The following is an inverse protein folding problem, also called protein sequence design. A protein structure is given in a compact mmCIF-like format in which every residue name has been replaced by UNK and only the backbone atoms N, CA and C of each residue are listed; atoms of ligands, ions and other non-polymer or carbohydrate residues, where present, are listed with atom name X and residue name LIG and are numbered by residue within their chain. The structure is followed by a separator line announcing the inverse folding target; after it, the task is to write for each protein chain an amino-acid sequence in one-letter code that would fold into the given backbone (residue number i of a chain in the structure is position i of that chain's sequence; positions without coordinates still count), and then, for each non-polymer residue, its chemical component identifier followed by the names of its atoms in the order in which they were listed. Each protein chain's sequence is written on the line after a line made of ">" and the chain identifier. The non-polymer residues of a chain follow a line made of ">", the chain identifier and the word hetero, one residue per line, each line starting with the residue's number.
data_IF_333667378210
#
_entry.id   IF_333667378210
#
_cell.length_a   1.000
_cell.length_b   1.000
_cell.length_c   1.000
_cell.angle_alpha   90.00
_cell.angle_beta   90.00
_cell.angle_gamma   90.00
#
_symmetry.space_group_name_H-M   'P 1'
#
loop_
_entity.id
_entity.type
_entity.pdbx_description
1 polymer ?
#
# COMPACT_ATOMS: atom_id res chain seq x y z
N UNK A 1 -9.58 19.84 -2.42
CA UNK A 1 -10.40 21.05 -2.72
C UNK A 1 -11.81 20.65 -2.81
N UNK A 2 -12.53 19.64 -2.31
CA UNK A 2 -14.01 19.29 -2.56
C UNK A 2 -14.44 19.47 -1.36
N UNK A 3 -13.98 19.85 -0.45
CA UNK A 3 -15.00 19.57 1.46
C UNK A 3 -14.83 17.93 1.66
N UNK A 4 -14.27 17.36 0.86
CA UNK A 4 -14.51 15.76 1.11
C UNK A 4 -13.27 15.39 1.49
N UNK A 5 -13.76 14.15 2.60
CA UNK A 5 -12.63 13.24 3.03
C UNK A 5 -13.13 12.09 2.88
N UNK A 6 -11.82 11.40 2.45
CA UNK A 6 -11.61 9.84 2.15
C UNK A 6 -11.15 9.51 3.36
N UNK A 7 -11.94 7.82 4.04
CA UNK A 7 -10.95 7.29 5.04
C UNK A 7 -11.10 6.29 4.70
N UNK A 8 -9.76 4.92 4.72
CA UNK A 8 -10.08 3.81 4.50
C UNK A 8 -9.44 3.26 5.91
N UNK A 9 -10.10 1.86 6.21
CA UNK A 9 -9.81 1.05 7.29
C UNK A 9 -8.79 -0.18 6.70
N UNK A 10 -7.84 -0.80 6.57
CA UNK A 10 -7.33 -2.10 6.69
C UNK A 10 -7.68 -3.00 8.02
N UNK A 11 -8.21 -4.63 7.35
CA UNK A 11 -8.22 -5.43 8.40
C UNK A 11 -7.05 -6.72 8.13
N UNK A 12 -6.71 -7.63 8.94
CA UNK A 12 -6.05 -8.84 8.53
C UNK A 12 -7.47 -9.53 8.09
N UNK A 13 -7.06 -10.22 7.03
CA UNK A 13 -8.25 -11.18 6.32
C UNK A 13 -8.80 -11.87 7.50
N UNK A 14 -8.21 -12.46 8.46
CA UNK A 14 -8.43 -14.04 9.44
C UNK A 14 -8.86 -13.09 10.64
N UNK A 15 -9.16 -11.03 10.58
CA UNK A 15 -9.81 -10.68 11.78
C UNK A 15 -11.36 -10.65 11.56
N UNK A 16 -12.09 -11.67 11.83
CA UNK A 16 -13.05 -11.90 11.50
C UNK A 16 -14.04 -11.14 12.44
N UNK A 17 -13.74 -10.18 13.69
CA UNK A 17 -14.32 -9.59 14.67
C UNK A 17 -14.41 -8.11 13.76
N UNK A 18 -13.41 -7.65 13.26
CA UNK A 18 -13.43 -6.72 12.86
C UNK A 18 -14.16 -6.51 11.13
N UNK A 19 -14.63 -7.75 10.67
CA UNK A 19 -15.51 -7.87 9.84
C UNK A 19 -16.84 -6.83 9.61
N UNK A 20 -17.36 -6.08 10.75
CA UNK A 20 -18.50 -5.75 11.13
C UNK A 20 -17.82 -3.95 10.51
N UNK A 21 -16.88 -4.05 10.23
CA UNK A 21 -16.09 -2.77 9.05
C UNK A 21 -16.81 -2.48 7.96
N UNK A 22 -17.80 -3.50 7.13
CA UNK A 22 -18.13 -3.69 6.25
C UNK A 22 -19.86 -2.81 6.24
N UNK A 23 -20.46 -2.35 7.60
CA UNK A 23 -21.44 -1.85 7.62
C UNK A 23 -20.81 -0.29 8.73
N UNK A 24 -21.87 0.40 8.45
CA UNK A 24 -21.47 1.95 8.73
C UNK A 24 -21.75 2.30 9.62
N UNK A 25 -22.73 1.65 10.71
CA UNK A 25 -22.62 2.14 12.08
C UNK A 25 -21.44 1.82 12.43
N UNK A 26 -20.91 0.54 12.25
CA UNK A 26 -20.07 0.12 12.72
C UNK A 26 -18.11 0.05 12.75
N UNK A 27 -17.68 0.96 10.90
CA UNK A 27 -17.68 1.89 10.48
C UNK A 27 -17.34 2.68 11.11
N UNK A 28 -18.23 3.99 11.58
CA UNK A 28 -17.71 5.03 11.84
C UNK A 28 -17.53 4.81 12.83
N UNK A 29 -18.14 4.20 14.24
CA UNK A 29 -17.61 4.56 15.51
C UNK A 29 -16.05 3.33 15.72
N UNK A 30 -15.97 2.58 14.87
CA UNK A 30 -14.38 2.25 15.16
C UNK A 30 -13.70 3.56 14.62
N UNK A 31 -13.76 4.34 13.23
CA UNK A 31 -13.09 5.64 13.02
C UNK A 31 -13.42 6.35 13.98
N UNK A 32 -14.09 6.96 14.33
CA UNK A 32 -14.62 7.67 15.36
C UNK A 32 -13.56 7.39 16.84
N UNK A 33 -13.08 5.78 16.99
CA UNK A 33 -12.02 6.04 17.96
C UNK A 33 -10.60 5.88 17.72
N UNK A 34 -10.30 6.08 16.75
CA UNK A 34 -9.12 6.35 16.09
C UNK A 34 -8.34 7.86 16.04
N UNK A 35 -7.56 8.02 17.44
CA UNK A 35 -6.96 9.05 17.56
C UNK A 35 -6.86 10.00 16.47
N UNK A 36 -6.00 9.29 15.51
CA UNK A 36 -5.22 10.60 14.08
C UNK A 36 -6.79 11.17 13.17
N UNK A 37 -7.64 10.66 12.75
CA UNK A 37 -9.00 10.71 12.35
C UNK A 37 -10.34 10.99 13.02
N UNK A 38 -10.53 10.85 14.40
CA UNK A 38 -11.66 10.49 15.42
C UNK A 38 -12.21 12.64 14.75
N UNK A 39 -11.45 13.43 15.15
CA UNK A 39 -11.88 14.73 14.68
C UNK A 39 -12.28 14.66 13.30
N UNK A 40 -11.58 14.09 12.58
CA UNK A 40 -12.48 14.29 10.96
C UNK A 40 -13.87 13.75 11.11
N UNK A 41 -14.34 12.93 11.52
CA UNK A 41 -15.24 12.16 11.44
C UNK A 41 -16.60 12.64 12.54
N UNK A 42 -16.21 13.24 13.56
CA UNK A 42 -17.03 14.09 14.31
C UNK A 42 -18.33 14.62 13.51
N UNK A 43 -19.15 14.49 13.79
CA UNK A 43 -20.59 14.98 13.15
C UNK A 43 -20.65 16.70 13.06
N UNK A 44 -20.35 16.98 14.06
CA UNK A 44 -20.20 18.46 14.11
C UNK A 44 -18.92 19.19 13.63
N UNK A 45 -18.32 18.29 12.09
CA UNK A 45 -17.38 18.26 11.42
C UNK A 45 -17.73 18.11 10.08
N UNK A 46 -18.24 16.88 10.00
CA UNK A 46 -18.58 16.46 8.34
C UNK A 46 -19.52 15.11 8.51
N UNK A 47 -20.39 14.86 7.37
CA UNK A 47 -21.22 14.05 7.12
C UNK A 47 -20.49 12.94 6.19
N UNK A 48 -21.43 11.35 6.53
CA UNK A 48 -21.24 10.85 5.14
C UNK A 48 -22.01 11.00 3.85
N UNK A 49 -20.98 10.59 2.90
CA UNK A 49 -21.28 11.61 1.60
C UNK A 49 -22.02 10.12 1.13
N UNK A 50 -21.73 8.78 0.82
CA UNK A 50 -21.90 7.32 0.62
C UNK A 50 -21.46 6.26 1.54
N UNK A 51 -22.54 5.50 1.30
CA UNK A 51 -22.03 4.20 1.80
C UNK A 51 -20.83 3.30 1.86
N UNK A 52 -20.40 2.75 3.29
CA UNK A 52 -18.99 2.17 3.08
C UNK A 52 -18.68 0.94 2.43
N UNK A 53 -17.61 1.37 1.30
CA UNK A 53 -17.44 0.40 0.30
C UNK A 53 -16.31 -0.66 1.12
N UNK A 54 -16.92 -2.33 0.81
CA UNK A 54 -16.02 -2.87 1.79
C UNK A 54 -15.35 -3.66 0.40
N UNK A 55 -14.18 -3.81 0.78
CA UNK A 55 -13.20 -4.18 -0.62
C UNK A 55 -12.38 -5.37 0.23
N UNK A 56 -12.30 -6.77 -0.49
CA UNK A 56 -11.72 -8.02 0.19
C UNK A 56 -10.52 -8.61 -1.12
N UNK A 57 -10.09 -9.73 -0.75
CA UNK A 57 -9.46 -10.63 -1.35
C UNK A 57 -8.46 -10.10 -2.29
N UNK A 58 -7.73 -9.34 -1.37
CA UNK A 58 -6.75 -8.37 -2.51
C UNK A 58 -5.11 -9.30 -2.71
N UNK A 59 -4.66 -9.27 -3.63
CA UNK A 59 -3.88 -10.09 -4.71
C UNK A 59 -2.83 -9.34 -5.21
N UNK A 60 -1.57 -9.40 -5.06
CA UNK A 60 -0.57 -8.92 -5.50
C UNK A 60 -0.49 -9.85 -6.77
N UNK A 61 -0.25 -9.56 -7.98
CA UNK A 61 -0.39 -10.48 -9.17
C UNK A 61 0.30 -9.74 -10.54
N UNK A 62 1.55 -10.44 -10.74
CA UNK A 62 2.20 -9.90 -11.85
C UNK A 62 2.00 -10.44 -13.21
N UNK A 63 1.26 -9.97 -14.10
CA UNK A 63 1.35 -11.20 -15.56
C UNK A 63 2.37 -10.30 -16.27
N UNK A 64 3.64 -11.04 -16.04
CA UNK A 64 5.16 -10.87 -16.72
C UNK A 64 4.70 -10.44 -18.05
N UNK A 65 4.81 -9.34 -19.20
CA UNK A 65 5.12 -9.65 -19.77
C UNK A 65 6.04 -10.23 -21.29
N UNK A 66 6.85 -10.86 -20.53
CA UNK A 66 7.98 -11.29 -20.46
C UNK A 66 8.16 -13.14 -20.68
N UNK A 67 8.29 -13.58 -21.24
CA UNK A 67 8.69 -15.18 -20.63
C UNK A 67 10.34 -15.62 -21.92
N UNK A 68 11.35 -16.02 -20.80
CA UNK A 68 12.56 -16.38 -21.37
C UNK A 68 13.14 -15.07 -22.30
N UNK A 69 12.84 -13.57 -21.61
CA UNK A 69 13.33 -12.66 -22.55
C UNK A 69 13.06 -12.01 -23.90
N UNK A 70 11.93 -12.46 -24.30
CA UNK A 70 10.89 -11.61 -25.35
C UNK A 70 9.71 -11.77 -24.76
N UNK A 71 8.99 -10.68 -25.62
CA UNK A 71 7.60 -10.77 -25.72
C UNK A 71 6.49 -11.81 -25.47
N UNK A 72 5.96 -12.12 -24.90
CA UNK A 72 4.88 -13.19 -24.94
C UNK A 72 3.83 -13.21 -26.07
N UNK A 73 3.23 -11.94 -26.63
CA UNK A 73 2.15 -11.54 -27.49
C UNK A 73 2.50 -10.69 -28.43
N UNK A 74 2.46 -10.65 -29.31
CA UNK A 74 2.73 -9.76 -30.42
C UNK A 74 1.23 -8.36 -30.99
N UNK A 75 1.63 -7.60 -30.61
CA UNK A 75 0.28 -6.59 -31.16
C UNK A 75 -0.75 -6.59 -30.02
N UNK A 76 -0.21 -6.89 -28.79
CA UNK A 76 -1.00 -6.87 -27.12
C UNK A 76 -0.17 -6.26 -26.39
N UNK A 77 -0.55 -5.21 -25.59
CA UNK A 77 0.13 -4.50 -24.51
C UNK A 77 -0.74 -4.49 -23.13
N UNK A 78 -0.63 -5.32 -22.65
CA UNK A 78 -1.00 -5.03 -21.64
C UNK A 78 -0.67 -3.95 -20.56
N UNK A 79 -1.89 -3.23 -20.03
CA UNK A 79 -0.72 -1.63 -18.70
C UNK A 79 -2.42 -1.66 -17.75
N UNK A 80 -1.72 -0.94 -16.48
CA UNK A 80 -2.33 -1.06 -15.43
C UNK A 80 -2.66 -2.05 -14.88
N UNK A 81 -3.81 -2.42 -13.81
CA UNK A 81 -4.47 -3.97 -13.86
C UNK A 81 -3.92 -4.77 -14.34
N UNK A 82 -4.54 -4.65 -15.60
CA UNK A 82 -4.16 -5.78 -16.81
C UNK A 82 -2.89 -6.26 -16.74
N UNK A 83 -1.60 -5.64 -16.44
CA UNK A 83 -0.11 -6.29 -16.57
C UNK A 83 -0.03 -6.07 -15.16
N UNK A 84 -0.25 -5.86 -13.84
CA UNK A 84 -0.30 -5.74 -12.89
C UNK A 84 -1.53 -4.87 -11.50
N UNK A 85 -1.88 -6.07 -10.57
CA UNK A 85 -2.75 -5.65 -9.58
C UNK A 85 -1.68 -5.37 -8.11
N UNK A 86 -1.72 -4.14 -7.26
CA UNK A 86 -0.83 -4.39 -6.06
C UNK A 86 -1.71 -4.29 -5.12
N UNK A 87 -1.83 -4.58 -4.02
CA UNK A 87 -1.62 -4.27 -2.31
C UNK A 87 -2.48 -2.33 -2.51
N UNK A 88 -3.69 -1.63 -2.18
CA UNK A 88 -3.39 -0.20 -2.99
C UNK A 88 -3.33 0.35 -1.47
N UNK A 89 -2.42 -0.47 -0.41
CA UNK A 89 -2.14 0.21 1.12
C UNK A 89 -1.05 1.88 0.66
N UNK A 90 -0.24 2.04 -0.88
CA UNK A 90 0.23 3.32 -1.05
C UNK A 90 -0.02 3.57 -2.20
N UNK A 91 -0.84 3.61 -2.64
CA UNK A 91 -1.80 4.21 -3.47
C UNK A 91 -1.48 4.18 -5.35
N UNK A 92 -0.08 3.33 -5.06
CA UNK A 92 0.41 3.33 -6.55
C UNK A 92 -0.19 2.92 -7.69
N UNK A 93 -1.07 2.23 -7.87
CA UNK A 93 -2.15 1.53 -9.06
C UNK A 93 -1.91 2.55 -10.41
N UNK A 94 -2.68 3.77 -10.05
CA UNK A 94 -2.93 4.97 -10.84
C UNK A 94 -1.80 5.50 -11.59
N UNK A 95 -0.65 5.40 -10.99
CA UNK A 95 0.57 5.70 -11.54
C UNK A 95 1.31 5.24 -12.17
N UNK A 96 1.46 3.96 -11.85
CA UNK A 96 2.15 2.33 -12.72
C UNK A 96 0.93 2.47 -13.94
N UNK A 97 -0.67 2.88 -13.81
CA UNK A 97 -0.73 2.78 -15.12
C UNK A 97 -0.68 3.49 -15.87
N UNK A 98 -0.18 5.05 -15.52
CA UNK A 98 0.25 5.71 -16.34
C UNK A 98 1.27 5.92 -17.01
N UNK A 99 2.59 5.63 -15.80
CA UNK A 99 4.06 4.71 -16.52
C UNK A 99 4.38 4.33 -17.48
N UNK A 100 3.00 2.99 -17.55
CA UNK A 100 2.83 1.74 -18.16
C UNK A 100 2.03 2.78 -19.43
N UNK A 101 1.44 3.10 -19.69
CA UNK A 101 0.47 3.99 -21.18
C UNK A 101 1.75 4.73 -21.36
N UNK A 102 2.44 5.47 -21.11
CA UNK A 102 3.44 6.72 -21.95
C UNK A 102 4.60 5.02 -22.15
N UNK A 103 5.30 3.88 -21.52
CA UNK A 103 5.80 3.01 -21.92
C UNK A 103 5.35 2.77 -23.49
N UNK A 104 4.36 2.43 -23.46
CA UNK A 104 3.80 1.45 -24.55
C UNK A 104 4.03 2.73 -25.59
N UNK A 105 3.36 3.71 -25.48
CA UNK A 105 3.01 5.00 -26.19
C UNK A 105 4.61 5.59 -26.94
N UNK A 106 5.71 5.35 -26.31
CA UNK A 106 6.50 6.08 -26.63
C UNK A 106 7.51 4.74 -27.36
N UNK A 107 7.28 2.95 -26.92
CA UNK A 107 7.85 1.93 -27.66
C UNK A 107 7.06 1.81 -29.13
N UNK A 108 5.51 2.15 -29.18
CA UNK A 108 4.85 2.05 -30.69
C UNK A 108 5.58 2.67 -31.36
N UNK A 109 5.71 4.35 -30.93
CA UNK A 109 6.37 5.29 -31.78
C UNK A 109 7.66 5.11 -32.41
N UNK A 110 8.62 4.40 -31.38
CA UNK A 110 10.02 4.01 -31.67
C UNK A 110 10.02 3.12 -32.91
N UNK A 111 8.79 1.66 -33.19
CA UNK A 111 8.84 0.78 -33.88
C UNK A 111 7.88 0.65 -34.65
N UNK A 112 7.20 1.35 -35.12
CA UNK A 112 5.56 1.66 -35.55
C UNK A 112 5.56 0.56 -36.50
N UNK A 113 6.04 -0.03 -37.51
CA UNK A 113 6.28 -0.98 -38.93
C UNK A 113 6.66 -2.27 -38.21
N UNK A 114 7.37 -2.32 -36.70
CA UNK A 114 7.98 -4.12 -36.43
C UNK A 114 7.20 -4.35 -35.29
N UNK A 115 6.37 -5.22 -35.91
CA UNK A 115 5.45 -5.58 -34.49
C UNK A 115 6.01 -6.35 -33.38
N UNK A 116 7.39 -7.17 -33.89
CA UNK A 116 8.28 -8.24 -33.34
C UNK A 116 8.97 -7.05 -32.54
N UNK A 117 9.80 -6.11 -32.88
CA UNK A 117 10.86 -5.09 -32.15
C UNK A 117 10.28 -4.18 -31.40
N UNK A 118 9.06 -4.06 -31.89
CA UNK A 118 7.89 -2.91 -30.85
C UNK A 118 7.44 -3.78 -29.50
N UNK A 119 7.00 -5.23 -30.06
CA UNK A 119 6.44 -6.06 -28.61
C UNK A 119 7.62 -6.26 -27.93
N UNK A 120 8.61 -6.21 -28.19
CA UNK A 120 9.86 -6.58 -27.24
C UNK A 120 10.34 -5.80 -26.60
N UNK A 121 10.42 -4.33 -27.22
CA UNK A 121 10.84 -2.92 -26.09
C UNK A 121 10.00 -2.55 -25.27
N UNK A 122 8.84 -2.89 -25.71
CA UNK A 122 7.00 -2.53 -24.96
C UNK A 122 7.51 -3.44 -23.76
N UNK A 123 7.41 -4.87 -24.10
CA UNK A 123 7.47 -5.91 -22.70
C UNK A 123 8.72 -5.56 -21.81
N UNK A 124 9.83 -5.26 -22.31
CA UNK A 124 10.85 -5.11 -21.45
C UNK A 124 10.81 -3.63 -20.92
N UNK A 125 10.42 -2.65 -21.44
CA UNK A 125 10.06 -1.10 -20.31
C UNK A 125 9.12 -1.61 -19.35
N UNK A 126 8.06 -2.43 -19.77
CA UNK A 126 6.62 -2.45 -18.80
C UNK A 126 7.40 -3.34 -17.57
N UNK A 127 8.27 -4.08 -18.16
CA UNK A 127 8.77 -5.64 -17.34
C UNK A 127 9.64 -4.56 -16.28
N UNK A 128 10.26 -3.58 -16.48
CA UNK A 128 11.27 -2.61 -15.59
C UNK A 128 10.84 -1.77 -14.82
N UNK A 129 9.41 -1.30 -15.26
CA UNK A 129 8.71 -0.58 -14.44
C UNK A 129 8.44 -1.68 -13.19
N UNK A 130 7.97 -2.30 -14.40
CA UNK A 130 6.34 -2.66 -12.88
C UNK A 130 7.31 -3.87 -11.67
N UNK A 131 8.19 -4.75 -12.19
CA UNK A 131 8.62 -5.66 -11.14
C UNK A 131 9.48 -5.19 -10.12
N UNK A 132 9.98 -3.82 -9.94
CA UNK A 132 10.68 -4.17 -8.27
C UNK A 132 9.60 -3.66 -7.67
N UNK A 133 8.32 -2.46 -8.32
CA UNK A 133 7.15 -2.59 -7.43
C UNK A 133 6.39 -3.71 -7.03
N UNK A 134 6.02 -4.14 -7.82
CA UNK A 134 5.36 -5.55 -7.49
C UNK A 134 6.30 -6.40 -6.64
N UNK A 135 7.53 -6.70 -6.51
CA UNK A 135 8.22 -7.11 -5.33
C UNK A 135 8.37 -6.49 -4.05
N UNK A 136 8.22 -5.20 -4.46
CA UNK A 136 8.32 -4.28 -3.17
C UNK A 136 6.87 -4.57 -2.29
N UNK A 137 6.15 -4.66 -3.33
CA UNK A 137 4.73 -4.63 -2.64
C UNK A 137 4.19 -5.87 -2.01
N UNK A 138 4.57 -6.88 -2.62
CA UNK A 138 4.48 -7.83 -1.94
C UNK A 138 5.59 -8.47 -0.66
N UNK A 139 6.74 -7.86 -0.38
CA UNK A 139 7.46 -7.91 0.74
C UNK A 139 6.79 -7.07 1.53
N UNK A 140 6.57 -6.08 1.75
CA UNK A 140 5.74 -4.92 2.52
C UNK A 140 4.60 -5.91 3.15
N UNK A 141 3.49 -6.25 2.07
CA UNK A 141 2.12 -6.98 2.30
C UNK A 141 2.54 -8.35 3.50
N UNK A 142 3.75 -8.90 3.53
CA UNK A 142 4.29 -10.22 3.98
C UNK A 142 4.55 -9.56 5.51
N UNK A 143 5.51 -8.73 5.08
CA UNK A 143 5.89 -7.77 6.50
C UNK A 143 4.29 -7.50 7.49
N UNK A 144 3.34 -6.36 6.62
CA UNK A 144 2.20 -6.13 7.52
C UNK A 144 1.20 -7.53 7.97
N UNK A 145 1.31 -8.23 6.59
CA UNK A 145 0.78 -9.82 7.29
C UNK A 145 0.75 -10.26 8.18
N UNK A 146 1.85 -10.27 8.36
CA UNK A 146 2.59 -11.38 10.04
C UNK A 146 2.68 -10.23 11.01
N UNK A 147 2.72 -8.99 11.41
CA UNK A 147 2.32 -7.39 12.21
C UNK A 147 0.95 -8.08 12.44
N UNK A 148 0.15 -7.32 11.43
CA UNK A 148 -1.33 -8.21 11.65
C UNK A 148 -2.10 -9.01 12.25
N UNK A 149 -1.27 -10.72 11.78
CA UNK A 149 -1.80 -11.70 12.51
C UNK A 149 -1.38 -11.55 13.85
N UNK A 150 0.10 -10.89 14.21
CA UNK A 150 -0.11 -10.85 15.82
C UNK A 150 -0.87 -10.41 16.89
N UNK A 151 -1.40 -9.10 15.92
CA UNK A 151 -2.28 -8.77 16.88
C UNK A 151 -3.49 -9.03 16.91
N UNK A 152 -3.85 -10.17 16.44
CA UNK A 152 -5.18 -11.58 16.37
C UNK A 152 -4.61 -12.43 17.51
N UNK A 153 -3.39 -13.07 16.99
CA UNK A 153 -3.04 -14.31 17.36
C UNK A 153 -1.59 -13.88 18.67
N UNK A 154 -1.53 -13.46 19.64
CA UNK A 154 -0.48 -13.30 20.90
C UNK A 154 0.87 -14.16 20.21
N UNK A 155 0.17 -15.55 20.03
CA UNK A 155 1.57 -16.27 19.86
C UNK A 155 2.69 -16.55 18.96
N UNK A 156 2.51 -15.72 18.12
CA UNK A 156 3.81 -15.91 17.09
C UNK A 156 5.01 -15.31 16.99
N UNK A 157 5.68 -16.02 17.06
CA UNK A 157 7.45 -15.36 16.89
C UNK A 157 7.82 -14.24 16.01
N UNK A 158 9.59 -14.22 15.50
CA UNK A 158 9.31 -12.66 15.17
C UNK A 158 9.11 -12.15 14.13
N UNK A 159 8.92 -10.97 13.70
CA UNK A 159 8.13 -10.78 12.60
C UNK A 159 9.73 -10.80 10.89
N UNK A 160 9.04 -11.59 10.14
CA UNK A 160 10.05 -11.56 8.96
C UNK A 160 10.47 -10.04 8.67
N UNK A 161 12.15 -9.40 8.07
CA UNK A 161 12.29 -8.67 7.84
C UNK A 161 12.85 -8.89 6.53
N UNK A 162 12.14 -8.78 5.39
CA UNK A 162 12.16 -9.09 3.94
C UNK A 162 12.77 -8.17 3.25
N UNK A 163 13.23 -7.17 4.31
CA UNK A 163 13.56 -5.66 3.77
C UNK A 163 14.65 -4.94 4.50
N UNK A 164 15.91 -4.61 4.21
CA UNK A 164 16.85 -4.26 5.49
C UNK A 164 16.07 -2.80 6.60
N UNK A 165 15.33 -2.17 5.85
CA UNK A 165 14.82 -1.03 6.73
C UNK A 165 13.39 -1.56 6.17
N UNK A 166 12.69 -1.81 7.17
CA UNK A 166 11.04 -1.92 7.91
C UNK A 166 10.37 -0.86 7.19
N UNK A 167 8.79 -0.94 7.34
CA UNK A 167 7.59 0.25 7.10
C UNK A 167 7.69 0.86 8.68
N UNK A 168 7.55 0.63 9.74
CA UNK A 168 7.37 1.17 10.90
C UNK A 168 8.83 2.04 11.33
N UNK A 169 9.88 1.26 10.67
CA UNK A 169 11.23 1.74 11.39
C UNK A 169 11.31 2.62 10.69
N UNK A 170 11.03 2.60 9.10
CA UNK A 170 11.28 4.01 8.09
C UNK A 170 10.42 5.28 8.63
N UNK A 171 8.67 5.18 9.25
CA UNK A 171 8.32 5.71 9.44
C UNK A 171 8.71 6.49 11.20
N UNK A 172 9.23 6.05 12.02
CA UNK A 172 9.82 6.47 12.72
C UNK A 172 10.99 7.32 12.71
N UNK A 173 12.29 6.94 12.08
CA UNK A 173 13.24 7.47 11.41
C UNK A 173 12.64 8.66 11.08
N UNK A 174 11.56 8.92 9.91
CA UNK A 174 11.18 10.15 8.99
C UNK A 174 10.56 11.25 10.02
N UNK A 175 10.19 10.58 11.49
CA UNK A 175 9.72 11.41 12.36
C UNK A 175 11.15 12.19 12.94
N UNK A 176 11.63 11.52 13.07
CA UNK A 176 13.10 11.97 13.74
C UNK A 176 14.17 12.78 12.43
N UNK A 177 13.92 12.52 11.27
CA UNK A 177 15.03 13.45 10.66
C UNK A 177 14.04 13.55 9.43
N UNK A 178 14.00 15.13 8.91
CA UNK A 178 12.48 15.29 7.72
C UNK A 178 13.68 14.72 6.07
N UNK A 179 14.85 14.45 6.16
CA UNK A 179 15.62 14.09 4.85
C UNK A 179 15.03 12.84 4.78
N UNK A 180 15.25 11.49 6.01
CA UNK A 180 14.42 10.27 6.00
C UNK A 180 13.49 10.34 5.30
N UNK A 181 12.71 11.54 6.10
CA UNK A 181 10.78 11.58 5.14
C UNK A 181 10.95 11.63 4.14
N UNK A 182 11.77 12.54 3.43
CA UNK A 182 11.51 13.39 2.40
C UNK A 182 12.27 11.67 1.12
N UNK A 183 12.92 11.16 2.03
CA UNK A 183 13.21 10.00 0.82
C UNK A 183 12.57 8.68 0.61
N UNK A 184 11.45 8.57 2.39
CA UNK A 184 10.39 7.82 2.25
C UNK A 184 9.63 7.97 1.20
N UNK A 185 9.45 8.97 1.45
CA UNK A 185 8.50 9.68 0.00
C UNK A 185 8.70 9.66 -0.94
N UNK A 186 9.46 10.00 -1.39
CA UNK A 186 9.74 9.83 -3.11
C UNK A 186 9.83 8.12 -3.26
N UNK A 187 10.71 7.23 -2.03
CA UNK A 187 10.62 5.73 -2.14
C UNK A 187 9.18 5.53 -2.76
N UNK A 188 8.16 5.48 -1.74
CA UNK A 188 6.60 5.29 -1.80
C UNK A 188 5.76 6.12 -3.03
N UNK A 189 6.32 6.68 -3.13
CA UNK A 189 5.64 7.24 -4.58
C UNK A 189 6.10 7.19 -5.95
N UNK A 190 7.25 6.29 -5.89
CA UNK A 190 7.89 6.13 -6.83
C UNK A 190 8.62 6.81 -8.06
N UNK A 191 9.57 8.03 -7.42
CA UNK A 191 10.03 8.97 -7.65
C UNK A 191 11.68 8.35 -7.93
N UNK A 192 11.99 7.73 -7.18
CA UNK A 192 13.03 6.96 -6.63
C UNK A 192 12.83 5.30 -6.57
N UNK A 193 13.49 4.47 -7.00
CA UNK A 193 13.86 3.04 -7.00
C UNK A 193 13.26 2.24 -5.64
N UNK A 194 11.93 1.64 -5.15
CA UNK A 194 11.99 1.60 -3.67
C UNK A 194 12.68 0.84 -2.60
N UNK A 195 13.79 0.00 -3.75
CA UNK A 195 14.66 -0.67 -3.16
C UNK A 195 16.26 0.07 -2.62
N UNK A 196 16.40 1.64 -3.15
CA UNK A 196 17.15 2.10 -2.67
C UNK A 196 16.73 2.95 -1.41
N UNK A 197 15.76 2.81 -0.57
CA UNK A 197 15.28 3.25 0.62
C UNK A 197 15.57 1.35 1.24
N UNK A 198 14.68 0.79 0.77
CA UNK A 198 14.68 -0.16 1.94
C UNK A 198 15.42 -1.13 2.03
N UNK A 199 16.16 -1.42 0.95
CA UNK A 199 17.78 -2.43 1.18
C UNK A 199 18.75 -1.77 1.11
N UNK A 200 18.59 -0.61 1.52
CA UNK A 200 19.64 0.22 2.07
C UNK A 200 20.45 -0.10 3.21
N UNK A 201 21.32 -1.20 3.57
CA UNK A 201 21.77 -1.25 4.78
C UNK A 201 22.46 -0.01 5.38
N UNK A 202 22.96 0.69 4.67
CA UNK A 202 23.94 1.74 5.02
C UNK A 202 22.81 2.55 6.16
N UNK A 203 21.64 2.96 5.17
CA UNK A 203 20.68 3.51 5.95
C UNK A 203 19.73 3.04 7.45
N UNK A 204 19.76 1.38 7.07
CA UNK A 204 19.14 0.81 7.90
C UNK A 204 20.57 1.11 9.44
N UNK A 205 21.93 1.20 8.93
CA UNK A 205 22.71 0.98 10.28
C UNK A 205 22.58 2.34 10.62
N UNK A 206 22.24 3.84 10.01
CA UNK A 206 22.17 4.42 10.20
C UNK A 206 20.78 5.03 11.46
N UNK A 207 19.80 4.07 10.84
CA UNK A 207 18.34 4.54 11.69
C UNK A 207 18.53 3.88 13.25
N UNK A 208 19.83 2.94 13.54
CA UNK A 208 19.64 2.37 14.88
C UNK A 208 20.59 3.09 15.30
N UNK A 209 20.71 4.10 15.25
CA UNK A 209 21.73 5.07 16.23
C UNK A 209 20.96 6.79 16.15
N UNK A 210 19.41 6.67 15.75
CA UNK A 210 18.62 7.55 15.58
C UNK A 210 17.82 8.16 17.31
N UNK A 211 18.36 9.01 17.90
CA UNK A 211 17.15 9.08 19.26
C UNK A 211 15.54 9.36 18.36
N UNK A 212 14.47 8.79 18.20
CA UNK A 212 13.11 8.92 17.30
C UNK A 212 11.97 8.95 18.45
N UNK A 213 11.47 9.94 18.49
CA UNK A 213 10.27 10.53 19.61
C UNK A 213 9.41 9.34 18.98
N UNK A 214 8.75 9.53 20.05
CA UNK A 214 7.30 8.42 20.20
C UNK A 214 6.19 9.06 19.49
N UNK A 215 5.74 7.93 18.48
CA UNK A 215 5.09 8.41 17.80
C UNK A 215 3.54 8.81 18.14
N UNK A 216 2.74 9.29 18.03
CA UNK A 216 1.06 9.19 18.92
C UNK A 216 0.47 8.04 18.70
N UNK A 217 0.02 7.86 19.53
CA UNK A 217 -1.21 6.30 19.38
C UNK A 217 -1.65 6.34 18.35
N UNK A 218 -2.15 5.78 17.42
CA UNK A 218 -3.45 5.09 16.73
C UNK A 218 -4.24 4.21 16.82
N UNK A 219 -4.45 4.55 18.27
CA UNK A 219 -5.37 3.18 18.98
C UNK A 219 -5.17 1.97 18.81
N UNK A 220 -5.65 1.40 19.51
CA UNK A 220 -5.80 -0.08 19.54
C UNK A 220 -6.95 -1.32 18.77
N UNK A 221 -6.56 -2.09 18.67
CA UNK A 221 -7.57 -3.18 17.80
C UNK A 221 -8.38 -3.50 18.90
N UNK A 222 -8.19 -3.46 20.46
CA UNK A 222 -9.23 -3.99 21.00
C UNK A 222 -10.20 -3.10 21.74
N UNK A 223 -9.69 -1.15 21.53
CA UNK A 223 -10.83 -0.66 21.62
C UNK A 223 -11.34 -0.30 20.22
N UNK A 224 -10.92 -0.24 19.18
CA UNK A 224 -11.54 -0.31 17.74
C UNK A 224 -12.92 -0.98 18.14
N UNK A 225 -12.43 -2.39 18.31
CA UNK A 225 -13.27 -3.67 18.53
C UNK A 225 -14.86 -3.18 19.89
N UNK A 226 -14.43 -2.55 21.00
CA UNK A 226 -14.94 -2.01 21.94
C UNK A 226 -16.05 -1.23 21.19
N UNK A 227 -15.19 -0.37 20.80
CA UNK A 227 -16.56 0.85 19.82
C UNK A 227 -17.32 0.20 19.32
N UNK A 228 -17.21 -0.43 18.14
CA UNK A 228 -17.73 -1.54 16.65
C UNK A 228 -18.89 -1.86 17.60
N UNK A 229 -18.65 -2.57 18.81
CA UNK A 229 -19.96 -3.63 19.16
C UNK A 229 -20.78 -2.71 20.42
N UNK A 230 -20.13 -1.45 20.89
CA UNK A 230 -21.20 -0.98 21.64
C UNK A 230 -21.97 -0.03 20.46
N UNK A 231 -21.87 0.08 19.37
CA UNK A 231 -23.06 0.58 18.69
C UNK A 231 -23.61 -0.94 18.70
N UNK A 232 -23.53 -2.37 17.88
CA UNK A 232 -24.43 -2.96 17.63
C UNK A 232 -24.80 -3.38 19.16
N UNK A 233 -24.86 -3.39 20.19
CA UNK A 233 -25.64 -3.50 21.43
C UNK A 233 -26.32 -2.19 21.98
N UNK A 234 -26.63 -1.05 21.02
CA UNK A 234 -27.08 -0.08 21.89
C UNK A 234 -26.62 0.64 23.24
N UNK A 235 -25.46 0.60 23.51
CA UNK A 235 -24.97 0.97 24.46
C UNK A 235 -23.93 2.20 24.28
N UNK A 236 -24.37 2.63 22.75
CA UNK A 236 -23.17 4.15 22.86
C UNK A 236 -24.46 5.32 23.77
#
# INVERSE_FOLDING_TARGET
>A
DARTIGIAVGRHPFDLHLAGLRHASFFDAVVGSLPPVAALVDPSHSEPISDVAAMGGLRNVLRDPLRAGSAQVHGLHAIGDALCTTNPAFGRGLSMALQHAAAVTDGVSAEPDRPDRQADLVARRLSRLTRPVWADTVAHDAERSYRWRQTVHAALGAVPAPRAVSMPTALQAAAADRRIGLRLLRAIHLLDSPSQFFDDEALAAAITGLDAPELPSVGSRAAALAAGHAVLTGRV
#
